data_IF_301796579108
#
_entry.id   IF_301796579108
#
_cell.length_a   1.000
_cell.length_b   1.000
_cell.length_c   1.000
_cell.angle_alpha   90.00
_cell.angle_beta   90.00
_cell.angle_gamma   90.00
#
_symmetry.space_group_name_H-M   'P 1'
#
loop_
_entity.id
_entity.type
_entity.pdbx_description
1 polymer ?
#
# COMPACT_ATOMS: atom_id res chain seq x y z
N UNK A 1 -13.44 3.18 15.95
CA UNK A 1 -13.81 2.48 17.08
C UNK A 1 -15.27 2.23 17.32
N UNK A 2 -15.97 3.46 16.29
CA UNK A 2 -17.45 3.18 16.70
C UNK A 2 -17.74 2.05 15.25
N UNK A 3 -16.72 2.13 13.99
CA UNK A 3 -17.27 1.06 13.08
C UNK A 3 -16.98 -0.19 13.81
N UNK A 4 -15.91 -0.63 14.39
CA UNK A 4 -15.86 -1.84 15.01
C UNK A 4 -16.89 -2.36 16.17
N UNK A 5 -17.17 -1.41 16.69
CA UNK A 5 -18.52 -1.55 17.89
C UNK A 5 -19.70 -2.41 16.85
N UNK A 6 -20.49 -1.88 16.02
CA UNK A 6 -21.55 -1.75 14.98
C UNK A 6 -21.17 -3.26 14.71
N UNK A 7 -19.70 -3.36 14.10
CA UNK A 7 -19.51 -4.86 13.53
C UNK A 7 -19.54 -6.44 14.27
N UNK A 8 -19.30 -5.90 15.97
CA UNK A 8 -19.11 -6.77 17.11
C UNK A 8 -20.77 -6.76 17.07
N UNK A 9 -21.32 -6.03 17.78
CA UNK A 9 -22.48 -5.88 18.10
C UNK A 9 -23.57 -6.48 17.46
N UNK A 10 -23.37 -6.66 15.54
CA UNK A 10 -24.46 -6.81 14.50
C UNK A 10 -23.39 -7.79 13.76
N UNK A 11 -22.62 -8.61 14.53
CA UNK A 11 -21.76 -9.59 13.85
C UNK A 11 -22.56 -11.00 13.22
N UNK A 12 -24.20 -11.59 13.95
CA UNK A 12 -24.68 -12.47 13.28
C UNK A 12 -25.47 -11.88 12.39
N UNK A 13 -26.19 -10.77 12.21
CA UNK A 13 -26.64 -10.25 11.15
C UNK A 13 -26.05 -9.79 9.84
N UNK A 14 -24.91 -9.62 10.47
CA UNK A 14 -24.08 -8.73 8.90
C UNK A 14 -23.45 -10.19 8.31
N UNK A 15 -22.61 -11.13 9.57
CA UNK A 15 -22.28 -12.56 8.40
C UNK A 15 -23.10 -13.14 8.29
N UNK A 16 -24.61 -13.52 8.66
CA UNK A 16 -25.19 -14.51 8.20
C UNK A 16 -25.19 -15.12 6.62
N UNK A 17 -25.44 -13.78 5.84
CA UNK A 17 -26.17 -14.11 4.85
C UNK A 17 -25.02 -13.16 3.71
N UNK A 18 -23.88 -13.69 3.53
CA UNK A 18 -22.88 -13.10 2.45
C UNK A 18 -23.39 -13.61 1.03
N UNK A 19 -24.29 -14.22 0.56
CA UNK A 19 -24.89 -14.55 -0.54
C UNK A 19 -25.48 -12.97 -1.16
N UNK A 20 -26.13 -12.53 -0.08
CA UNK A 20 -26.57 -11.52 -0.81
C UNK A 20 -25.87 -10.41 -1.02
N UNK A 21 -26.19 -10.57 -2.44
CA UNK A 21 -24.87 -9.19 -3.10
C UNK A 21 -24.90 -8.07 -2.92
N UNK A 22 -26.19 -7.10 -2.63
CA UNK A 22 -26.65 -5.90 -2.08
C UNK A 22 -26.01 -5.74 -0.97
N UNK A 23 -26.34 -6.35 0.45
CA UNK A 23 -25.60 -6.72 1.18
C UNK A 23 -23.83 -6.83 1.49
N UNK A 24 -23.57 -7.74 -0.01
CA UNK A 24 -21.93 -7.68 0.70
C UNK A 24 -21.33 -6.47 0.40
N UNK A 25 -22.12 -5.90 -1.06
CA UNK A 25 -21.55 -4.54 -1.63
C UNK A 25 -21.12 -3.76 -0.94
N UNK A 26 -22.57 -3.01 0.38
CA UNK A 26 -22.98 -2.12 1.38
C UNK A 26 -21.83 -2.52 2.27
N UNK A 27 -21.47 -4.15 2.56
CA UNK A 27 -20.40 -3.88 3.26
C UNK A 27 -18.75 -3.68 3.24
N UNK A 28 -18.82 -3.58 1.89
CA UNK A 28 -17.39 -3.59 0.95
C UNK A 28 -17.18 -2.50 1.15
N UNK A 29 -18.22 -1.63 0.43
CA UNK A 29 -17.97 -0.05 0.91
C UNK A 29 -17.91 0.41 2.10
N UNK A 30 -18.53 0.19 3.10
CA UNK A 30 -18.31 0.44 4.38
C UNK A 30 -17.36 0.39 5.22
N UNK A 31 -16.69 -1.04 5.24
CA UNK A 31 -15.21 -1.52 5.17
C UNK A 31 -14.23 -1.09 4.87
N UNK A 32 -14.21 -0.73 3.34
CA UNK A 32 -13.35 0.40 2.58
C UNK A 32 -13.37 1.45 2.83
N UNK A 33 -14.33 2.46 3.24
CA UNK A 33 -14.31 3.73 3.57
C UNK A 33 -14.00 4.07 4.91
N UNK A 34 -13.62 3.14 5.64
CA UNK A 34 -13.44 3.06 7.11
C UNK A 34 -11.77 2.74 7.26
N UNK A 35 -11.24 2.13 6.30
CA UNK A 35 -9.73 1.73 6.01
C UNK A 35 -9.29 3.18 5.66
N UNK A 36 -9.86 3.43 4.72
CA UNK A 36 -9.45 4.99 4.28
C UNK A 36 -9.91 6.03 5.11
N UNK A 37 -10.65 6.14 5.90
CA UNK A 37 -10.83 7.31 6.88
C UNK A 37 -9.74 7.02 7.71
N UNK A 38 -8.97 5.91 8.16
CA UNK A 38 -8.27 5.28 8.93
C UNK A 38 -6.50 5.99 8.79
N UNK A 39 -6.30 5.69 7.47
CA UNK A 39 -4.93 5.64 6.70
C UNK A 39 -5.07 7.80 6.64
N UNK A 40 -6.07 8.05 6.34
CA UNK A 40 -6.01 9.64 6.03
C UNK A 40 -5.76 10.27 7.68
N UNK A 41 -6.32 9.88 8.69
CA UNK A 41 -6.34 9.92 10.21
C UNK A 41 -4.77 9.88 10.41
N UNK A 42 -4.15 8.92 9.85
CA UNK A 42 -2.89 8.62 10.42
C UNK A 42 -1.69 9.67 9.88
N UNK A 43 -2.11 9.52 8.43
CA UNK A 43 -1.28 10.48 7.80
C UNK A 43 -0.93 12.05 7.85
N UNK A 44 -1.95 12.38 8.77
CA UNK A 44 -2.27 13.89 9.31
C UNK A 44 -1.49 13.74 10.24
N UNK A 45 -2.00 12.89 11.36
CA UNK A 45 -1.19 13.30 12.61
C UNK A 45 0.21 12.81 12.33
N UNK A 46 0.78 12.10 11.01
CA UNK A 46 2.29 11.79 10.48
C UNK A 46 3.03 13.31 10.16
N UNK A 47 2.02 14.35 9.60
CA UNK A 47 2.24 15.36 8.72
C UNK A 47 2.30 16.32 9.83
N UNK A 48 1.29 16.38 11.08
CA UNK A 48 1.27 16.86 12.62
C UNK A 48 3.05 16.89 13.40
N UNK A 49 3.21 15.93 13.12
CA UNK A 49 4.44 15.31 13.48
C UNK A 49 5.64 16.02 12.63
N UNK A 50 5.28 15.68 11.64
CA UNK A 50 6.39 15.97 10.39
C UNK A 50 6.85 17.59 10.75
N UNK A 51 5.66 18.39 10.64
CA UNK A 51 5.85 19.55 11.06
C UNK A 51 6.38 20.64 11.71
N UNK A 52 6.45 20.05 13.25
CA UNK A 52 7.09 20.05 14.21
C UNK A 52 8.57 19.56 14.38
N UNK A 53 9.31 18.49 13.54
CA UNK A 53 10.33 18.08 13.59
C UNK A 53 10.99 18.83 12.65
N UNK A 54 10.58 19.47 11.57
CA UNK A 54 10.88 19.82 10.67
C UNK A 54 11.71 19.11 9.79
N UNK A 55 12.62 19.77 8.33
CA UNK A 55 13.52 19.20 7.39
C UNK A 55 14.85 18.22 8.21
N UNK A 56 15.10 17.49 7.95
CA UNK A 56 14.98 16.18 7.09
C UNK A 56 14.42 15.35 7.86
N UNK A 57 14.04 15.34 9.35
CA UNK A 57 13.44 14.23 9.81
C UNK A 57 11.98 13.92 9.56
N UNK A 58 11.20 15.40 9.74
CA UNK A 58 9.55 15.58 9.19
C UNK A 58 9.53 14.50 7.86
N UNK A 59 10.06 14.90 6.86
CA UNK A 59 10.04 13.79 5.48
C UNK A 59 10.46 12.00 6.13
N UNK A 60 11.31 11.88 6.89
CA UNK A 60 11.48 10.31 7.27
C UNK A 60 10.19 9.97 8.09
N UNK A 61 9.32 10.79 8.75
CA UNK A 61 8.35 10.36 9.56
C UNK A 61 7.21 10.10 8.59
N UNK A 62 6.91 11.19 7.92
CA UNK A 62 6.06 10.55 6.95
C UNK A 62 5.91 9.53 5.93
N UNK A 63 7.63 9.39 5.32
CA UNK A 63 7.76 8.01 4.52
C UNK A 63 7.80 7.29 5.73
N UNK A 64 7.87 6.73 7.04
CA UNK A 64 8.19 5.55 7.73
C UNK A 64 6.57 5.70 8.09
N UNK A 65 5.79 6.74 8.27
CA UNK A 65 4.30 6.07 8.76
C UNK A 65 3.70 5.45 7.51
N UNK A 66 3.97 6.03 6.43
CA UNK A 66 2.81 5.02 4.91
C UNK A 66 3.42 3.63 4.94
N UNK A 67 4.56 3.83 5.35
CA UNK A 67 5.61 2.18 4.83
C UNK A 67 5.00 0.95 6.31
N UNK A 68 5.01 1.92 7.38
CA UNK A 68 4.62 1.23 8.59
C UNK A 68 2.94 0.63 8.44
N UNK A 69 1.77 1.38 7.71
CA UNK A 69 0.33 1.05 7.18
C UNK A 69 0.65 0.10 6.41
N UNK A 70 1.29 0.09 5.33
CA UNK A 70 1.54 -0.93 4.16
C UNK A 70 1.83 -1.88 4.53
N UNK A 71 3.27 -2.20 5.47
CA UNK A 71 3.80 -3.23 6.23
C UNK A 71 2.87 -4.21 7.10
N UNK A 72 2.15 -3.15 7.83
CA UNK A 72 1.12 -3.75 9.22
C UNK A 72 0.12 -4.69 8.07
N UNK A 73 -0.56 -4.33 6.99
CA UNK A 73 -1.80 -4.32 6.23
C UNK A 73 -1.35 -5.34 5.60
N UNK A 74 -0.22 -5.60 5.35
CA UNK A 74 0.41 -6.98 4.70
C UNK A 74 0.76 -8.29 5.52
N UNK A 75 1.08 -8.08 6.42
CA UNK A 75 1.48 -9.01 7.94
C UNK A 75 -0.27 -9.44 8.22
N UNK A 76 -0.83 -8.69 8.18
CA UNK A 76 -2.27 -8.94 8.50
C UNK A 76 -2.85 -9.95 7.98
N UNK A 77 -3.10 -9.32 6.55
CA UNK A 77 -2.97 -10.71 5.77
C UNK A 77 -2.76 -11.98 5.60
N UNK A 78 -1.30 -11.54 5.32
CA UNK A 78 -0.24 -13.13 5.69
C UNK A 78 -0.87 -14.10 6.75
N UNK A 79 -0.84 -13.26 8.13
CA UNK A 79 -1.49 -13.87 9.15
C UNK A 79 -2.51 -14.65 9.18
N UNK A 80 -4.02 -13.54 9.37
CA UNK A 80 -4.73 -14.33 9.22
C UNK A 80 -5.94 -14.87 7.97
N UNK A 81 -4.96 -14.34 6.63
CA UNK A 81 -5.79 -15.25 5.23
C UNK A 81 -5.23 -16.35 4.89
N UNK A 82 -6.04 -17.07 4.33
CA UNK A 82 -5.08 -18.62 3.44
C UNK A 82 -3.78 -18.44 3.24
N UNK A 83 -2.84 -19.11 3.69
CA UNK A 83 -1.02 -18.95 3.41
C UNK A 83 -1.10 -18.67 1.86
N UNK A 84 -1.19 -17.66 1.45
CA UNK A 84 -0.96 -17.15 0.07
C UNK A 84 0.44 -16.35 0.01
N UNK A 85 1.42 -16.90 0.29
CA UNK A 85 2.69 -15.74 0.31
C UNK A 85 2.82 -14.33 -1.54
N UNK A 86 1.90 -14.86 -2.40
CA UNK A 86 1.86 -14.16 -3.67
C UNK A 86 1.52 -12.97 -3.01
N UNK A 87 0.20 -12.87 -2.47
CA UNK A 87 -0.63 -11.97 -1.77
C UNK A 87 0.04 -10.70 -1.39
N UNK A 88 0.86 -10.74 -0.68
CA UNK A 88 2.08 -9.48 -0.28
C UNK A 88 3.03 -9.10 -1.82
N UNK A 89 3.13 -9.92 -2.60
CA UNK A 89 3.85 -9.60 -3.60
C UNK A 89 3.39 -9.13 -4.43
N UNK A 90 1.75 -9.51 -4.76
CA UNK A 90 0.96 -8.69 -5.93
C UNK A 90 0.79 -7.38 -5.45
N UNK A 91 0.93 -6.81 -4.11
CA UNK A 91 0.50 -5.80 -3.41
C UNK A 91 1.80 -4.54 -3.61
N UNK A 92 3.19 -5.27 -3.51
CA UNK A 92 4.07 -4.34 -3.89
C UNK A 92 4.05 -4.13 -5.44
N UNK A 93 4.09 -5.15 -6.27
CA UNK A 93 3.77 -4.87 -7.53
C UNK A 93 2.99 -3.45 -8.04
N UNK A 94 1.41 -4.07 -7.43
CA UNK A 94 0.43 -3.02 -7.49
C UNK A 94 0.89 -1.46 -7.15
N UNK A 95 2.00 -1.31 -5.85
CA UNK A 95 2.30 -0.37 -5.54
C UNK A 95 3.18 0.72 -6.49
N UNK A 96 3.67 -0.44 -6.53
CA UNK A 96 5.03 0.32 -8.10
C UNK A 96 4.16 0.63 -9.14
N UNK A 97 3.44 -0.18 -9.44
CA UNK A 97 2.40 0.37 -10.78
C UNK A 97 1.97 1.95 -10.84
N UNK A 98 1.16 1.49 -9.68
CA UNK A 98 0.74 3.14 -9.19
C UNK A 98 1.69 4.21 -9.32
N UNK A 99 2.82 3.90 -8.58
CA UNK A 99 3.69 5.18 -8.27
C UNK A 99 4.29 5.57 -9.86
N UNK A 100 4.66 4.59 -10.41
CA UNK A 100 4.96 4.52 -11.39
C UNK A 100 4.75 4.74 -12.93
N UNK A 101 3.04 4.49 -13.21
CA UNK A 101 2.47 4.74 -14.38
C UNK A 101 1.41 5.54 -13.80
N UNK A 102 0.56 5.29 -13.02
CA UNK A 102 -0.17 5.91 -12.39
C UNK A 102 -0.32 7.40 -12.07
N UNK A 103 0.33 7.32 -10.91
CA UNK A 103 1.11 9.15 -10.34
C UNK A 103 1.75 9.75 -11.05
N UNK A 104 3.00 8.69 -11.78
CA UNK A 104 3.55 9.73 -12.56
C UNK A 104 2.93 10.26 -14.26
N UNK A 105 2.16 9.40 -14.42
CA UNK A 105 1.44 9.54 -15.72
C UNK A 105 0.49 10.33 -15.71
N UNK A 106 -0.62 10.34 -14.29
CA UNK A 106 -1.42 11.67 -14.03
C UNK A 106 -0.52 12.65 -13.95
N UNK A 107 0.64 13.10 -13.29
CA UNK A 107 1.31 13.95 -13.07
C UNK A 107 1.65 15.18 -14.52
N UNK A 108 2.05 13.83 -15.74
CA UNK A 108 2.46 14.25 -16.79
C UNK A 108 1.28 15.13 -17.13
N UNK A 109 0.24 14.34 -17.52
CA UNK A 109 -1.05 14.36 -18.49
C UNK A 109 -1.78 15.76 -17.61
N UNK A 110 -1.88 16.00 -16.22
CA UNK A 110 -2.58 17.23 -15.83
C UNK A 110 -1.44 18.11 -16.20
N UNK A 111 -0.40 18.22 -16.53
CA UNK A 111 0.78 19.76 -15.93
C UNK A 111 0.97 19.65 -17.94
N UNK A 112 0.83 18.57 -18.56
CA UNK A 112 0.51 18.57 -20.01
C UNK A 112 -0.68 19.76 -20.68
N UNK A 113 -1.83 19.34 -19.59
CA UNK A 113 -3.29 19.96 -20.58
C UNK A 113 -2.81 21.16 -19.78
N UNK A 114 -2.17 21.43 -18.49
CA UNK A 114 -2.48 22.58 -18.02
C UNK A 114 -1.33 24.13 -18.63
N UNK A 115 0.23 23.34 -18.86
CA UNK A 115 1.32 24.21 -19.02
C UNK A 115 1.73 24.16 -20.58
N UNK A 116 1.50 22.85 -20.77
CA UNK A 116 1.68 22.05 -22.52
C UNK A 116 3.27 22.13 -22.42
N UNK A 117 4.28 23.11 -22.26
CA UNK A 117 5.61 22.36 -21.55
C UNK A 117 5.66 22.87 -20.31
N UNK A 118 6.51 21.50 -20.05
CA UNK A 118 6.63 21.46 -18.24
C UNK A 118 8.23 21.45 -17.90
N UNK A 119 8.69 22.28 -16.72
CA UNK A 119 10.34 21.74 -16.40
C UNK A 119 10.36 21.10 -15.63
N UNK A 120 11.23 19.65 -16.34
CA UNK A 120 11.54 18.10 -15.21
C UNK A 120 13.09 18.33 -14.88
N UNK A 121 13.08 18.42 -13.64
CA UNK A 121 14.26 17.88 -13.22
C UNK A 121 15.16 16.35 -13.63
N UNK A 122 15.29 16.05 -15.13
CA UNK A 122 15.55 14.69 -15.52
C UNK A 122 16.65 13.81 -15.22
N UNK A 123 17.78 14.67 -14.15
CA UNK A 123 18.70 14.80 -13.52
C UNK A 123 18.28 13.89 -12.14
N UNK A 124 17.14 14.34 -11.31
CA UNK A 124 16.89 14.21 -10.17
C UNK A 124 15.40 12.61 -10.61
N UNK A 125 15.01 12.68 -11.57
CA UNK A 125 14.11 11.61 -12.14
C UNK A 125 14.66 10.64 -12.53
N UNK A 126 15.92 10.89 -12.76
CA UNK A 126 16.64 9.71 -13.11
C UNK A 126 17.20 9.02 -11.81
N UNK A 127 17.85 9.44 -10.82
CA UNK A 127 18.54 9.32 -10.12
C UNK A 127 17.49 8.41 -9.03
N UNK A 128 16.05 8.77 -8.97
CA UNK A 128 15.08 7.96 -8.01
C UNK A 128 14.98 6.98 -8.91
N UNK A 129 14.47 7.10 -10.62
CA UNK A 129 14.11 5.71 -11.53
C UNK A 129 15.35 4.78 -10.86
N UNK A 130 16.73 5.06 -10.92
CA UNK A 130 17.75 3.96 -10.67
C UNK A 130 17.55 3.19 -9.36
N UNK A 131 16.94 4.12 -8.01
CA UNK A 131 16.88 3.69 -6.76
C UNK A 131 15.65 2.64 -6.94
N UNK A 132 14.93 3.31 -7.34
CA UNK A 132 13.62 2.24 -7.04
C UNK A 132 13.48 0.63 -8.38
N UNK A 133 14.08 1.31 -9.35
CA UNK A 133 14.70 -0.55 -10.03
C UNK A 133 15.67 -1.25 -9.19
N UNK A 134 16.69 -0.46 -8.56
CA UNK A 134 17.11 -1.10 -8.04
C UNK A 134 16.86 -2.12 -6.49
N UNK A 135 16.24 -1.43 -6.21
CA UNK A 135 15.18 -2.24 -4.75
C UNK A 135 14.44 -3.20 -5.66
N UNK A 136 13.35 -2.41 -6.57
CA UNK A 136 12.59 -3.47 -7.15
C UNK A 136 13.26 -4.79 -7.39
N UNK A 137 14.23 -4.99 -7.55
CA UNK A 137 14.95 -6.36 -8.44
C UNK A 137 14.95 -6.61 -7.33
N UNK A 138 15.84 -6.34 -6.54
CA UNK A 138 16.23 -6.87 -4.61
C UNK A 138 14.76 -7.49 -4.23
N UNK A 139 13.93 -6.60 -4.30
CA UNK A 139 12.86 -7.17 -3.53
C UNK A 139 11.73 -8.22 -3.85
N UNK A 140 11.53 -8.07 -5.52
CA UNK A 140 10.72 -8.71 -6.44
C UNK A 140 10.91 -9.89 -7.33
N UNK A 141 12.14 -9.50 -7.20
CA UNK A 141 13.08 -10.91 -8.38
C UNK A 141 14.17 -12.10 -7.72
N UNK A 142 14.90 -11.11 -7.16
CA UNK A 142 15.78 -11.89 -6.38
C UNK A 142 14.95 -13.10 -5.42
N UNK A 143 13.68 -12.98 -4.60
CA UNK A 143 13.55 -14.41 -4.09
C UNK A 143 12.97 -15.06 -4.73
N UNK A 144 12.64 -15.22 -5.74
CA UNK A 144 12.43 -15.98 -7.08
C UNK A 144 13.31 -17.17 -7.04
N UNK A 145 14.88 -16.70 -7.08
CA UNK A 145 15.59 -17.84 -7.21
C UNK A 145 16.51 -17.93 -5.76
N UNK A 146 15.97 -17.86 -4.89
CA UNK A 146 16.63 -18.12 -3.94
C UNK A 146 15.28 -19.21 -3.18
N UNK A 147 14.45 -20.03 -3.92
CA UNK A 147 14.16 -21.37 -3.56
C UNK A 147 14.80 -22.43 -3.42
N UNK A 148 15.32 -22.63 -2.06
CA UNK A 148 15.79 -23.58 -1.54
C UNK A 148 15.05 -25.20 -1.96
N UNK A 149 15.28 -26.11 -2.69
CA UNK A 149 15.07 -27.42 -3.02
C UNK A 149 14.93 -27.87 -1.29
N UNK A 150 13.59 -28.30 -0.83
CA UNK A 150 13.75 -29.21 0.42
C UNK A 150 13.86 -30.60 -0.33
N UNK A 151 15.44 -31.27 -0.56
CA UNK A 151 16.22 -31.93 -1.27
C UNK A 151 15.75 -33.00 -0.03
N UNK A 152 15.03 -34.53 -0.37
CA UNK A 152 14.99 -35.75 0.17
C UNK A 152 16.04 -36.73 0.70
N UNK A 153 17.51 -35.98 -0.57
CA UNK A 153 18.12 -37.28 -0.72
C UNK A 153 19.65 -37.57 0.25
N UNK A 154 19.05 -36.83 1.37
CA UNK A 154 20.11 -36.85 2.64
C UNK A 154 19.38 -37.02 4.08
N UNK A 155 19.39 -39.02 3.67
CA UNK A 155 18.72 -39.75 4.57
C UNK A 155 19.17 -41.01 4.00
#
# INVERSE_FOLDING_TARGET
MVSALIAYAFEDVLFADLNNYPLTILLFIWLFGTMMWCAFGVVRHADAVAVRLGEPYGTLVLTLSVIVIEVSLLAAIMLHGANNPTLARDAMFATLMIVLNGMVGAALLMGALRYWEQEYNLEGARAFLVVIAAVAVFALIIPNYTKTVPDPSLS
#
